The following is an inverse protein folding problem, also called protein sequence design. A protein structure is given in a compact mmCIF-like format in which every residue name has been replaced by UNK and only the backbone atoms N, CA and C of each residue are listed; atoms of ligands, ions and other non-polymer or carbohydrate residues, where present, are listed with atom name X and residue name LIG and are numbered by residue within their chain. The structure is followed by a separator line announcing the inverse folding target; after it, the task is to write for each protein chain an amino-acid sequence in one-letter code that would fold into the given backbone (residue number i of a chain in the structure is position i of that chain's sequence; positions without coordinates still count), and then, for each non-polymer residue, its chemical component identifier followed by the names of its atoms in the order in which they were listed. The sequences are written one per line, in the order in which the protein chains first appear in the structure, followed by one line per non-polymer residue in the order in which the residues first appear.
data_IF_340065307819
#
_entry.id   IF_340065307819
#
_cell.length_a   1.000
_cell.length_b   1.000
_cell.length_c   1.000
_cell.angle_alpha   90.00
_cell.angle_beta   90.00
_cell.angle_gamma   90.00
#
_symmetry.space_group_name_H-M   'P 1'
#
loop_
_entity.id
_entity.type
_entity.pdbx_description
1 polymer ?
#
# COMPACT_ATOMS: atom_id res chain seq x y z
N UNK A 1 32.70 23.50 17.38
CA UNK A 1 31.66 22.24 18.14
C UNK A 1 31.62 21.27 17.93
N UNK A 2 32.50 19.92 18.33
CA UNK A 2 32.10 18.94 18.10
C UNK A 2 31.11 18.26 18.23
N UNK A 3 30.31 17.69 17.40
CA UNK A 3 29.15 16.92 17.94
C UNK A 3 29.55 15.68 18.71
N UNK A 4 28.44 15.22 19.78
CA UNK A 4 28.71 13.96 20.38
C UNK A 4 28.65 13.19 19.68
N UNK A 5 29.34 11.72 19.20
CA UNK A 5 29.55 10.98 18.81
C UNK A 5 28.45 10.19 18.56
N UNK A 6 28.20 10.35 20.38
CA UNK A 6 26.49 9.26 20.97
C UNK A 6 25.11 9.97 20.43
N UNK A 7 25.32 11.31 20.17
CA UNK A 7 24.01 11.64 19.21
C UNK A 7 23.91 11.87 17.70
N UNK A 8 25.10 11.84 17.06
CA UNK A 8 25.16 10.77 15.69
C UNK A 8 24.65 9.56 15.44
N UNK A 9 25.03 8.57 16.60
CA UNK A 9 24.93 6.98 16.32
C UNK A 9 23.18 6.56 17.06
N UNK A 10 22.45 7.88 18.12
CA UNK A 10 21.23 8.10 18.27
C UNK A 10 19.87 8.04 16.95
N UNK A 11 20.72 9.17 16.28
CA UNK A 11 20.35 9.77 15.06
C UNK A 11 19.71 8.71 13.92
N UNK A 12 21.38 8.08 13.79
CA UNK A 12 21.47 7.11 12.84
C UNK A 12 20.49 5.91 13.17
N UNK A 13 20.41 5.31 14.65
CA UNK A 13 19.45 4.52 15.20
C UNK A 13 18.30 4.79 14.40
N UNK A 14 17.91 5.70 14.95
CA UNK A 14 16.28 6.33 14.53
C UNK A 14 15.87 6.31 13.30
N UNK A 15 16.73 6.06 12.98
CA UNK A 15 16.57 6.82 11.06
C UNK A 15 16.19 4.83 10.46
N UNK A 16 17.28 3.72 11.23
CA UNK A 16 17.25 2.93 10.68
C UNK A 16 15.83 2.42 11.58
N UNK A 17 15.20 2.56 12.56
CA UNK A 17 14.32 2.34 13.16
C UNK A 17 13.24 2.72 12.57
N UNK A 18 12.89 3.80 11.74
CA UNK A 18 11.76 4.47 10.87
C UNK A 18 12.19 3.51 9.42
N UNK A 19 13.03 3.41 9.50
CA UNK A 19 12.81 2.21 7.91
C UNK A 19 12.69 1.45 7.80
N UNK A 20 13.15 0.35 8.91
CA UNK A 20 12.22 -1.05 9.71
C UNK A 20 10.87 -0.88 9.37
N UNK A 21 10.55 0.07 10.53
CA UNK A 21 8.90 0.38 10.51
C UNK A 21 8.50 0.70 9.12
N UNK A 22 8.94 1.39 8.74
CA UNK A 22 8.28 1.62 6.75
C UNK A 22 8.17 0.31 5.92
N UNK A 23 9.11 -0.30 5.87
CA UNK A 23 8.61 -1.50 5.63
C UNK A 23 8.02 -2.59 6.34
N UNK A 24 7.91 -2.88 7.32
CA UNK A 24 6.72 -3.30 8.09
C UNK A 24 5.21 -2.92 7.66
N UNK A 25 4.98 -1.60 7.38
CA UNK A 25 3.88 -0.18 6.85
C UNK A 25 3.65 -0.85 5.44
N UNK A 26 4.12 -1.59 4.59
CA UNK A 26 4.16 -2.59 3.13
C UNK A 26 2.92 -3.78 3.50
N UNK A 27 2.80 -4.63 4.42
CA UNK A 27 2.40 -5.51 5.29
C UNK A 27 0.69 -5.10 5.65
N UNK A 28 0.74 -3.57 6.17
CA UNK A 28 -0.12 -3.02 7.05
C UNK A 28 -1.20 -2.78 5.47
N UNK A 29 -0.35 -2.73 4.49
CA UNK A 29 -1.27 -1.99 3.36
C UNK A 29 -2.03 -3.42 2.62
N UNK A 30 -1.08 -4.43 2.29
CA UNK A 30 -1.41 -5.37 1.87
C UNK A 30 -2.70 -6.21 2.59
N UNK A 31 -2.94 -5.79 3.95
CA UNK A 31 -4.06 -6.69 4.64
C UNK A 31 -5.34 -5.22 4.29
N UNK A 32 -5.24 -3.96 4.07
CA UNK A 32 -5.84 -2.75 3.56
C UNK A 32 -6.57 -3.59 2.14
N UNK A 33 -5.75 -4.45 1.24
CA UNK A 33 -6.04 -4.76 0.24
C UNK A 33 -6.80 -6.09 0.14
N UNK A 34 -6.61 -6.98 0.96
CA UNK A 34 -7.17 -8.40 1.10
C UNK A 34 -8.04 -8.08 1.69
N UNK A 35 -8.80 -6.93 2.48
CA UNK A 35 -10.04 -6.35 2.64
C UNK A 35 -10.91 -5.63 2.13
N UNK A 36 -10.67 -5.03 1.09
CA UNK A 36 -11.03 -4.26 0.09
C UNK A 36 -11.81 -5.67 -1.21
N UNK A 37 -10.74 -6.42 -1.38
CA UNK A 37 -10.94 -7.66 -2.16
C UNK A 37 -12.17 -8.43 -1.41
N UNK A 38 -11.95 -8.56 -0.31
CA UNK A 38 -13.47 -9.78 0.61
C UNK A 38 -14.38 -8.77 0.55
N UNK A 39 -14.44 -7.56 0.30
CA UNK A 39 -15.97 -6.30 0.27
C UNK A 39 -16.11 -6.68 -0.82
N UNK A 40 -15.46 -6.51 -2.14
CA UNK A 40 -15.42 -6.62 -3.64
C UNK A 40 -16.28 -8.44 -3.69
N UNK A 41 -15.70 -9.01 -2.91
CA UNK A 41 -16.39 -10.56 -3.23
C UNK A 41 -17.70 -10.50 -2.39
N UNK A 42 -17.79 -9.88 -1.26
CA UNK A 42 -18.92 -9.94 -0.55
C UNK A 42 -20.32 -8.87 -1.50
N UNK A 43 -19.96 -7.83 -1.62
CA UNK A 43 -20.81 -7.29 -2.86
C UNK A 43 -20.99 -8.16 -4.03
N UNK A 44 -20.48 -8.51 -4.82
CA UNK A 44 -20.73 -9.95 -5.94
C UNK A 44 -21.76 -10.45 -5.44
N UNK A 45 -21.65 -11.06 -4.31
CA UNK A 45 -21.98 -12.50 -4.46
C UNK A 45 -23.54 -11.84 -3.25
N UNK A 46 -23.90 -10.69 -2.68
CA UNK A 46 -25.19 -10.52 -2.01
C UNK A 46 -25.82 -9.56 -3.11
N UNK A 47 -25.12 -8.82 -3.79
CA UNK A 47 -25.43 -7.40 -4.46
C UNK A 47 -25.48 -7.79 -6.08
N UNK A 48 -24.98 -8.46 -6.67
CA UNK A 48 -24.71 -8.88 -8.06
C UNK A 48 -23.46 -8.19 -8.40
N UNK A 49 -23.16 -7.32 -8.17
CA UNK A 49 -22.23 -6.30 -8.31
C UNK A 49 -20.53 -7.14 -9.13
N UNK A 50 -20.48 -6.96 -10.16
CA UNK A 50 -19.15 -6.88 -11.26
C UNK A 50 -18.35 -6.27 -11.06
N UNK A 51 -17.73 -7.55 -9.53
CA UNK A 51 -16.15 -6.61 -9.32
C UNK A 51 -15.17 -7.87 -8.90
N UNK A 52 -15.82 -9.36 -9.41
CA UNK A 52 -14.80 -10.35 -8.81
C UNK A 52 -13.62 -9.87 -9.10
N UNK A 53 -13.11 -9.74 -10.94
CA UNK A 53 -12.18 -9.79 -11.20
C UNK A 53 -11.24 -8.52 -10.71
N UNK A 54 -11.10 -7.69 -9.90
CA UNK A 54 -10.75 -6.49 -9.01
C UNK A 54 -10.25 -6.82 -7.77
N UNK A 55 -11.67 -8.35 -7.46
CA UNK A 55 -11.36 -8.63 -5.74
C UNK A 55 -9.82 -9.50 -6.37
N UNK A 56 -9.93 -10.16 -6.91
CA UNK A 56 -8.49 -11.09 -7.32
C UNK A 56 -7.52 -10.29 -7.36
N UNK A 57 -7.26 -9.56 -8.44
CA UNK A 57 -6.42 -8.06 -8.71
C UNK A 57 -6.17 -7.66 -6.78
N UNK A 58 -6.73 -7.31 -6.48
CA UNK A 58 -6.70 -6.33 -5.08
C UNK A 58 -6.26 -7.66 -4.02
N UNK A 59 -6.62 -8.63 -4.14
CA UNK A 59 -6.29 -10.13 -3.14
C UNK A 59 -4.80 -10.67 -3.52
N UNK A 60 -4.43 -10.88 -4.97
CA UNK A 60 -2.77 -10.99 -5.59
C UNK A 60 -2.39 -9.84 -4.93
N UNK A 61 -2.65 -8.56 -5.39
CA UNK A 61 -1.64 -7.52 -4.67
C UNK A 61 -1.58 -7.48 -3.22
N UNK A 62 -2.33 -7.14 -2.31
CA UNK A 62 -2.68 -7.76 -0.78
C UNK A 62 -1.38 -8.37 -0.24
N UNK A 63 -1.57 -9.87 -1.40
CA UNK A 63 -0.98 -11.31 -0.92
C UNK A 63 0.51 -11.04 -0.76
N UNK A 64 1.00 -10.41 -2.52
CA UNK A 64 2.27 -10.22 -2.59
C UNK A 64 2.69 -9.23 -1.72
N UNK A 65 2.11 -8.05 -1.32
CA UNK A 65 2.68 -6.75 -0.16
C UNK A 65 2.96 -7.46 1.49
N UNK A 66 2.09 -8.48 1.98
CA UNK A 66 2.52 -9.34 2.90
C UNK A 66 3.84 -9.82 2.74
N UNK A 67 4.01 -10.57 2.03
CA UNK A 67 4.63 -11.37 1.74
C UNK A 67 6.00 -11.00 1.23
N UNK A 68 6.21 -9.57 0.22
CA UNK A 68 7.50 -8.91 0.08
C UNK A 68 8.37 -8.99 1.07
N UNK A 69 8.28 -8.46 2.40
CA UNK A 69 9.16 -8.31 2.88
C UNK A 69 9.20 -9.52 4.01
N UNK A 70 9.10 -10.55 3.67
CA UNK A 70 9.38 -12.24 3.92
C UNK A 70 10.35 -12.53 3.12
N UNK A 71 9.78 -12.84 1.75
CA UNK A 71 10.35 -13.32 1.01
C UNK A 71 11.80 -12.48 -0.02
N UNK A 72 11.60 -10.81 -0.02
CA UNK A 72 11.93 -10.33 -0.82
C UNK A 72 13.07 -9.39 0.14
N UNK A 73 14.77 -9.71 0.00
CA UNK A 73 15.68 -8.97 0.79
C UNK A 73 15.20 -7.51 0.60
N UNK A 74 14.32 -6.82 1.37
CA UNK A 74 13.78 -5.30 0.73
C UNK A 74 14.72 -4.21 1.30
N UNK A 75 16.19 -5.01 2.09
CA UNK A 75 16.91 -3.84 2.39
C UNK A 75 17.71 -3.79 1.21
N UNK A 76 17.95 -4.16 -0.13
CA UNK A 76 17.91 -3.91 -1.42
C UNK A 76 17.27 -2.74 -2.08
N UNK A 77 17.73 -1.26 -2.67
CA UNK A 77 17.03 -0.53 -3.42
C UNK A 77 16.75 -1.00 -4.40
N UNK A 78 17.19 -1.96 -5.10
CA UNK A 78 16.92 -2.44 -6.48
C UNK A 78 15.49 -2.68 -6.47
N UNK A 79 15.15 -4.15 -5.39
CA UNK A 79 14.07 -4.92 -4.69
C UNK A 79 13.03 -4.02 -4.59
N UNK A 80 12.74 -2.82 -3.96
CA UNK A 80 11.86 -2.01 -3.81
C UNK A 80 11.56 -1.17 -5.23
N UNK A 81 12.55 -0.54 -5.77
CA UNK A 81 12.33 -0.31 -7.16
C UNK A 81 11.30 -1.58 -7.92
N UNK A 82 11.69 -2.34 -8.19
CA UNK A 82 11.27 -3.72 -8.59
C UNK A 82 9.82 -3.67 -8.08
N UNK A 83 9.51 -4.08 -6.89
CA UNK A 83 8.31 -4.29 -6.41
C UNK A 83 7.27 -2.83 -6.55
N UNK A 84 8.01 -1.94 -6.66
CA UNK A 84 7.21 -0.53 -7.23
C UNK A 84 6.50 -0.78 -8.42
N UNK A 85 7.59 -0.62 -9.32
CA UNK A 85 7.29 -0.58 -10.92
C UNK A 85 5.95 -1.88 -11.21
N UNK A 86 6.72 -3.21 -10.49
CA UNK A 86 5.48 -4.06 -10.62
C UNK A 86 4.19 -3.99 -10.01
N UNK A 87 4.00 -3.33 -8.70
CA UNK A 87 2.39 -3.35 -8.43
C UNK A 87 2.22 -1.72 -9.21
N UNK A 88 2.76 -1.00 -9.38
CA UNK A 88 2.24 0.50 -10.56
C UNK A 88 1.55 -0.29 -11.94
N UNK A 89 2.46 -1.40 -12.14
CA UNK A 89 2.17 -2.21 -13.89
C UNK A 89 0.92 -2.79 -13.32
N UNK A 90 0.57 -3.81 -12.23
CA UNK A 90 -0.32 -4.35 -11.96
C UNK A 90 -1.81 -3.28 -12.17
N UNK A 91 -1.55 -2.13 -11.32
CA UNK A 91 -2.72 -1.27 -11.31
C UNK A 91 -2.75 -0.60 -12.57
N UNK A 92 -2.03 -0.28 -13.52
CA UNK A 92 -2.28 0.01 -14.60
C UNK A 92 -3.01 -0.60 -15.42
N UNK A 93 -2.36 -1.83 -15.91
CA UNK A 93 -3.48 -2.88 -16.45
C UNK A 93 -4.37 -3.14 -15.87
N UNK A 94 -4.71 -3.34 -14.72
CA UNK A 94 -6.03 -3.29 -14.19
C UNK A 94 -7.74 -2.34 -14.84
N UNK A 95 -6.50 -1.17 -14.20
CA UNK A 95 -7.45 0.10 -14.30
C UNK A 95 -7.54 0.02 -16.05
N UNK A 96 -6.29 0.04 -16.99
CA UNK A 96 -6.93 -0.11 -18.57
C UNK A 96 -7.72 -0.86 -18.96
N UNK A 97 -7.67 -2.34 -18.54
CA UNK A 97 -8.37 -3.88 -18.82
C UNK A 97 -9.93 -3.41 -18.31
N UNK A 98 -9.76 -3.25 -17.05
CA UNK A 98 -11.02 -3.71 -16.18
C UNK A 98 -11.81 -2.23 -16.22
N UNK A 99 -11.21 -1.08 -16.27
CA UNK A 99 -11.84 -0.01 -15.85
C UNK A 99 -12.00 0.02 -13.77
N UNK A 100 -13.01 0.71 -13.89
CA UNK A 100 -13.11 0.75 -12.66
C UNK A 100 -14.47 -0.17 -12.01
N UNK A 101 -14.15 -0.70 -10.75
CA UNK A 101 -15.03 -1.54 -9.98
C UNK A 101 -16.71 -0.93 -10.14
N UNK A 102 -17.78 -1.60 -9.92
CA UNK A 102 -18.46 -1.31 -9.65
C UNK A 102 -19.09 -0.90 -8.41
N UNK A 103 -20.25 -0.38 -8.19
CA UNK A 103 -20.66 0.13 -7.00
C UNK A 103 -20.83 -0.77 -5.85
N UNK A 104 -20.66 -0.68 -4.42
CA UNK A 104 -20.62 -1.79 -3.38
C UNK A 104 -22.22 -2.09 -3.46
N UNK A 105 -22.99 -1.40 -3.11
CA UNK A 105 -23.96 -1.72 -3.45
C UNK A 105 -25.46 -1.13 -5.28
N UNK A 106 -25.12 -2.40 -6.00
CA UNK A 106 -25.83 -1.76 -7.00
C UNK A 106 -27.40 -1.31 -7.29
N UNK A 107 -27.43 -0.42 -7.48
CA UNK A 107 -29.08 0.40 -8.02
C UNK A 107 -29.19 0.95 -6.10
N UNK A 108 -28.65 0.94 -5.28
CA UNK A 108 -29.32 2.13 -4.32
C UNK A 108 -29.93 3.28 -4.79
N UNK A 109 -28.93 4.15 -5.60
CA UNK A 109 -29.52 5.14 -6.36
C UNK A 109 -30.60 5.04 -6.56
N UNK A 110 -31.32 3.97 -7.44
CA UNK A 110 -32.55 3.97 -7.36
C UNK A 110 -34.02 4.07 -6.73
N UNK A 111 -33.48 2.83 -5.05
CA UNK A 111 -34.49 3.37 -4.00
C UNK A 111 -34.30 4.31 -3.11
N UNK A 112 -33.17 5.69 -3.78
CA UNK A 112 -32.82 6.43 -2.99
C UNK A 112 -34.40 7.84 -3.30
N UNK A 113 -35.43 7.41 -3.06
CA UNK A 113 -36.25 8.55 -3.05
C UNK A 113 -37.03 8.97 -1.49
N UNK A 114 -36.21 8.06 -0.82
CA UNK A 114 -37.07 8.50 0.68
C UNK A 114 -36.07 8.55 1.84
N UNK A 115 -35.86 9.71 1.55
CA UNK A 115 -34.96 10.61 2.67
C UNK A 115 -33.69 10.23 3.88
N UNK A 116 -33.40 9.54 3.55
CA UNK A 116 -32.12 8.47 4.51
C UNK A 116 -30.97 8.21 3.85
N UNK A 117 -30.79 9.04 2.51
CA UNK A 117 -29.96 7.80 1.94
C UNK A 117 -29.11 8.96 0.74
N UNK A 118 -28.42 9.99 1.18
CA UNK A 118 -27.82 11.48 0.98
C UNK A 118 -26.02 10.58 0.69
N UNK A 119 -25.52 10.41 2.30
CA UNK A 119 -24.61 9.88 2.68
C UNK A 119 -23.97 8.50 2.13
N UNK A 120 -25.17 8.17 2.24
CA UNK A 120 -24.84 6.53 2.13
C UNK A 120 -24.65 6.33 0.69
N UNK A 121 -25.82 6.67 -0.15
CA UNK A 121 -25.69 6.95 -1.44
C UNK A 121 -24.31 7.39 -1.94
N UNK A 122 -23.59 8.45 -1.49
CA UNK A 122 -22.64 9.20 -1.96
C UNK A 122 -21.27 8.01 -1.57
N UNK A 123 -20.95 7.31 -0.31
CA UNK A 123 -20.14 6.66 -0.35
C UNK A 123 -20.14 5.45 -1.58
N UNK A 124 -21.20 4.69 -1.55
CA UNK A 124 -21.77 3.46 -2.39
C UNK A 124 -20.60 4.22 -3.94
N UNK A 125 -21.27 5.38 -4.26
CA UNK A 125 -20.98 6.07 -5.45
C UNK A 125 -19.22 6.41 -5.33
N UNK A 126 -18.67 6.58 -4.11
CA UNK A 126 -17.27 6.70 -4.36
C UNK A 126 -16.70 5.93 -4.02
N UNK A 127 -17.44 4.58 -3.66
CA UNK A 127 -16.29 3.58 -3.61
C UNK A 127 -15.54 3.01 -4.66
N UNK A 128 -16.05 3.02 -6.15
CA UNK A 128 -14.96 3.11 -6.85
C UNK A 128 -13.67 3.75 -7.46
N UNK A 129 -13.93 5.08 -6.74
CA UNK A 129 -12.81 6.20 -6.97
C UNK A 129 -12.35 6.01 -5.55
N UNK A 130 -12.48 5.20 -4.63
CA UNK A 130 -11.71 5.05 -3.36
C UNK A 130 -11.18 3.54 -3.03
N UNK A 131 -11.83 2.54 -3.92
CA UNK A 131 -10.63 1.42 -4.41
C UNK A 131 -9.31 1.59 -5.06
N UNK A 132 -9.36 3.14 -6.17
CA UNK A 132 -7.87 3.02 -6.74
C UNK A 132 -7.42 4.07 -6.06
N UNK A 133 -8.03 4.68 -5.23
CA UNK A 133 -7.22 6.06 -4.31
C UNK A 133 -6.26 5.08 -2.84
N UNK A 134 -6.78 3.95 -2.51
CA UNK A 134 -6.07 2.99 -1.79
C UNK A 134 -5.23 2.34 -2.14
N UNK A 135 -5.68 2.21 -3.71
CA UNK A 135 -4.17 1.58 -4.52
C UNK A 135 -3.21 2.39 -4.76
N UNK A 136 -3.53 3.83 -4.78
CA UNK A 136 -2.66 4.37 -5.42
C UNK A 136 -1.97 5.05 -3.64
N UNK A 137 -2.92 5.31 -3.53
CA UNK A 137 -1.65 5.14 -2.03
C UNK A 137 -0.79 4.62 -0.84
N UNK A 138 -1.06 3.26 -1.89
CA UNK A 138 -0.02 2.27 -1.19
C UNK A 138 1.31 2.54 -1.98
N UNK A 139 1.03 2.82 -3.57
CA UNK A 139 2.66 4.04 -3.75
C UNK A 139 3.23 4.77 -3.16
N UNK A 140 2.65 5.87 -2.30
CA UNK A 140 3.22 6.51 -1.44
C UNK A 140 4.48 6.21 -0.25
N UNK A 141 3.79 4.48 0.13
CA UNK A 141 4.33 3.77 0.71
C UNK A 141 5.90 3.76 0.26
N UNK A 142 5.84 3.63 -0.80
CA UNK A 142 6.58 2.77 -1.17
C UNK A 142 8.16 3.68 -1.30
N UNK A 143 7.31 4.98 -1.57
CA UNK A 143 8.14 6.78 -1.94
C UNK A 143 9.22 6.54 -0.10
N UNK A 144 8.10 6.78 0.61
CA UNK A 144 8.40 7.21 1.86
C UNK A 144 9.68 5.70 2.22
N UNK A 145 9.45 4.51 1.68
CA UNK A 145 10.39 3.59 2.17
C UNK A 145 11.64 4.02 1.61
N UNK A 146 11.82 4.40 0.02
CA UNK A 146 12.93 4.80 -0.44
C UNK A 146 13.60 5.83 -0.06
N UNK A 147 12.59 6.79 0.43
CA UNK A 147 12.95 8.14 1.20
C UNK A 147 14.11 7.78 2.43
N UNK A 148 13.57 6.91 3.03
CA UNK A 148 14.57 6.80 4.58
C UNK A 148 15.33 5.63 4.25
N UNK A 149 15.49 4.98 2.99
CA UNK A 149 16.44 3.99 2.31
C UNK A 149 17.96 5.30 2.51
N UNK A 150 17.69 6.26 1.43
CA UNK A 150 18.16 7.05 0.73
C UNK A 150 19.03 7.93 1.83
N UNK A 151 18.18 7.96 2.81
CA UNK A 151 18.77 9.02 4.01
C UNK A 151 20.09 7.73 4.93
N UNK A 152 19.50 6.63 5.01
CA UNK A 152 20.00 5.50 5.88
C UNK A 152 21.39 5.08 4.69
N UNK A 153 21.35 5.18 3.58
CA UNK A 153 22.89 5.37 2.59
C UNK A 153 23.62 6.35 2.91
N UNK A 154 23.41 7.93 3.25
CA UNK A 154 24.36 8.90 3.46
C UNK A 154 25.13 8.56 4.77
N UNK A 155 24.33 7.46 5.72
CA UNK A 155 25.22 7.23 6.36
C UNK A 155 26.55 7.23 7.03
N UNK A 156 27.42 7.72 7.40
CA UNK A 156 29.13 7.04 7.71
C UNK A 156 29.29 5.65 7.78
N UNK A 157 30.15 5.28 7.19
CA UNK A 157 30.51 3.73 7.33
C UNK A 157 30.65 3.08 8.48
N UNK A 158 31.29 3.95 9.60
CA UNK A 158 31.38 3.75 10.93
C UNK A 158 30.13 3.11 11.66
N UNK A 159 28.83 4.34 11.40
CA UNK A 159 27.83 4.31 11.78
C UNK A 159 26.89 3.28 11.30
N UNK A 160 26.80 2.84 9.94
CA UNK A 160 26.14 1.46 9.35
C UNK A 160 26.84 0.23 10.10
N UNK A 161 28.35 0.13 10.18
CA UNK A 161 28.75 -1.52 10.54
C UNK A 161 28.25 -1.69 12.21
N UNK A 162 28.24 0.09 12.70
CA UNK A 162 27.45 -0.07 14.47
C UNK A 162 25.80 -0.88 14.12
N UNK A 163 25.53 -0.64 13.58
CA UNK A 163 24.07 -0.59 13.28
C UNK A 163 23.64 -2.10 12.43
N UNK A 164 24.75 -2.95 12.35
CA UNK A 164 24.67 -4.31 11.54
C UNK A 164 24.81 -4.21 10.14
N UNK A 165 24.25 -3.11 9.65
CA UNK A 165 24.30 -2.73 7.82
C UNK A 165 25.35 -3.49 7.34
N UNK A 166 25.26 -4.50 6.37
CA UNK A 166 26.55 -4.91 5.35
C UNK A 166 26.56 -4.11 4.30
N UNK A 167 27.81 -4.07 3.70
CA UNK A 167 28.12 -2.72 2.90
C UNK A 167 27.30 -3.56 1.95
#
# INVERSE_FOLDING_TARGET
MSIDPNFKFRQARYLFEDFQESIAKLSVIGYCCIMLAVLLVVSGVLFGADSNLHALFSAASGLALILAPRLLELEERSMIYFLLAAYLLVVAVEYLTLGLPDRFIPGLGEYGRTKVIGLVTILNDLTPLLYFGIRLGVSYLFFRVLFFWQKVDQLPGELKMRLGLKK
#
